data_IF_493867961308
#
_entry.id   IF_493867961308
#
_cell.length_a   1.000
_cell.length_b   1.000
_cell.length_c   1.000
_cell.angle_alpha   90.00
_cell.angle_beta   90.00
_cell.angle_gamma   90.00
#
_symmetry.space_group_name_H-M   'P 1'
#
loop_
_entity.id
_entity.type
_entity.pdbx_description
1 polymer ?
#
# COMPACT_ATOMS: atom_id res chain seq x y z
N UNK A 1 2.33 -7.39 -25.62
CA UNK A 1 2.49 -8.19 -24.71
C UNK A 1 3.14 -8.18 -23.59
N UNK A 2 2.75 -8.91 -22.65
CA UNK A 2 2.54 -8.83 -21.12
C UNK A 2 3.83 -9.84 -20.56
N UNK A 3 4.72 -9.31 -20.07
CA UNK A 3 5.95 -10.44 -19.52
C UNK A 3 5.85 -10.62 -17.80
N UNK A 4 4.80 -11.91 -17.75
CA UNK A 4 5.47 -12.09 -16.14
C UNK A 4 6.71 -12.50 -15.72
N UNK A 5 7.46 -12.06 -14.64
CA UNK A 5 8.36 -12.49 -14.28
C UNK A 5 8.39 -12.41 -12.83
N UNK A 6 9.03 -13.36 -12.43
CA UNK A 6 9.56 -13.74 -10.87
C UNK A 6 11.16 -13.47 -10.41
N UNK A 7 11.20 -12.80 -9.29
CA UNK A 7 12.63 -12.83 -9.38
C UNK A 7 12.82 -12.98 -7.89
N UNK A 8 13.78 -14.17 -6.81
CA UNK A 8 14.40 -13.85 -6.31
C UNK A 8 15.38 -13.46 -5.17
N UNK A 9 15.37 -12.54 -4.45
CA UNK A 9 16.06 -11.42 -4.20
C UNK A 9 16.88 -12.54 -3.13
N UNK A 10 18.17 -12.85 -2.68
CA UNK A 10 18.71 -13.40 -1.59
C UNK A 10 19.59 -12.46 -0.96
N UNK A 11 19.49 -11.95 0.11
CA UNK A 11 20.34 -11.15 1.22
C UNK A 11 21.43 -10.40 0.97
N UNK A 12 21.74 -9.58 1.76
CA UNK A 12 22.96 -9.01 2.21
C UNK A 12 23.80 -7.61 1.58
N UNK A 13 24.13 -8.32 -0.16
CA UNK A 13 24.65 -8.34 -1.26
C UNK A 13 24.23 -7.66 -2.16
N UNK A 14 22.30 -8.00 -2.45
CA UNK A 14 21.86 -7.00 -3.46
C UNK A 14 21.66 -7.88 -4.60
N UNK A 15 22.20 -9.23 -5.00
CA UNK A 15 22.69 -10.18 -5.97
C UNK A 15 21.01 -10.33 -6.44
N UNK A 16 20.47 -9.50 -7.73
CA UNK A 16 19.58 -9.96 -8.11
C UNK A 16 19.18 -11.27 -8.98
N UNK A 17 18.78 -12.52 -8.08
CA UNK A 17 18.97 -13.75 -9.47
C UNK A 17 17.05 -13.69 -10.36
N UNK A 18 16.89 -13.48 -11.52
CA UNK A 18 15.76 -13.23 -12.45
C UNK A 18 15.58 -15.15 -12.83
N UNK A 19 14.54 -15.33 -12.32
CA UNK A 19 13.57 -16.32 -13.14
C UNK A 19 13.15 -16.40 -14.28
N UNK A 20 13.19 -17.10 -15.01
CA UNK A 20 12.70 -17.38 -16.36
C UNK A 20 11.22 -17.18 -16.57
N UNK A 21 11.23 -15.65 -17.15
CA UNK A 21 9.93 -15.41 -17.25
C UNK A 21 8.60 -16.25 -18.46
N UNK A 22 7.80 -16.13 -18.27
CA UNK A 22 6.20 -17.60 -18.68
C UNK A 22 5.66 -16.30 -19.83
N UNK A 23 5.34 -16.33 -21.20
CA UNK A 23 4.08 -15.90 -21.81
C UNK A 23 2.94 -16.67 -22.13
N UNK A 24 1.67 -16.28 -21.68
CA UNK A 24 0.92 -16.90 -21.56
C UNK A 24 -0.45 -16.33 -22.66
N UNK A 25 -0.74 -17.00 -23.46
CA UNK A 25 -2.24 -16.66 -24.54
C UNK A 25 -2.97 -17.30 -23.85
N UNK A 26 -4.21 -16.26 -24.04
CA UNK A 26 -5.78 -16.85 -24.48
C UNK A 26 -6.49 -16.50 -22.80
N UNK A 27 -5.75 -15.91 -21.82
CA UNK A 27 -7.02 -14.99 -21.19
C UNK A 27 -6.76 -13.48 -21.13
N UNK A 28 -7.02 -12.65 -20.65
CA UNK A 28 -6.07 -11.07 -20.48
C UNK A 28 -5.21 -11.74 -19.08
N UNK A 29 -4.00 -12.26 -19.93
CA UNK A 29 -2.43 -12.27 -19.20
C UNK A 29 -2.31 -11.91 -18.04
N UNK A 30 -2.75 -10.91 -17.84
CA UNK A 30 -2.39 -9.53 -16.65
C UNK A 30 -3.74 -10.64 -15.51
N UNK A 31 -4.86 -11.06 -15.39
CA UNK A 31 -5.90 -11.17 -14.83
C UNK A 31 -5.21 -12.85 -14.16
N UNK A 32 -4.63 -13.55 -15.03
CA UNK A 32 -3.64 -14.84 -14.50
C UNK A 32 -2.88 -14.65 -14.05
N UNK A 33 -1.90 -13.31 -14.50
CA UNK A 33 -0.84 -12.78 -13.14
C UNK A 33 -1.08 -12.40 -11.91
N UNK A 34 -2.59 -12.31 -11.88
CA UNK A 34 -2.95 -11.38 -10.31
C UNK A 34 -3.12 -13.02 -9.37
N UNK A 35 -4.05 -13.65 -10.26
CA UNK A 35 -4.53 -14.98 -9.51
C UNK A 35 -3.09 -15.57 -9.18
N UNK A 36 -1.79 -15.90 -9.83
CA UNK A 36 -0.65 -16.46 -9.69
C UNK A 36 -0.01 -15.79 -8.80
N UNK A 37 -0.08 -14.29 -8.91
CA UNK A 37 0.65 -13.64 -7.42
C UNK A 37 0.19 -13.66 -6.48
N UNK A 38 -1.39 -13.89 -6.38
CA UNK A 38 -2.15 -14.46 -4.64
C UNK A 38 -1.36 -15.65 -4.29
N UNK A 39 -1.59 -16.55 -5.39
CA UNK A 39 -1.49 -18.32 -5.21
C UNK A 39 -0.02 -18.18 -4.63
N UNK A 40 0.90 -17.53 -5.35
CA UNK A 40 2.72 -17.43 -4.67
C UNK A 40 2.79 -16.82 -3.49
N UNK A 41 2.30 -15.70 -3.67
CA UNK A 41 2.01 -14.84 -2.02
C UNK A 41 1.56 -15.93 -0.26
N UNK A 42 0.68 -16.46 -0.65
CA UNK A 42 -0.07 -17.53 0.16
C UNK A 42 0.81 -18.01 1.09
N UNK A 43 2.32 -18.60 0.78
CA UNK A 43 3.10 -19.50 1.21
C UNK A 43 4.24 -18.79 1.74
N UNK A 44 4.07 -17.81 1.04
CA UNK A 44 5.69 -16.48 1.41
C UNK A 44 5.42 -15.90 2.43
N UNK A 45 6.91 -15.70 3.10
CA UNK A 45 6.85 -15.06 4.01
C UNK A 45 7.83 -13.74 3.57
N UNK A 46 7.53 -12.46 3.38
CA UNK A 46 8.23 -11.59 2.35
C UNK A 46 8.18 -10.32 2.85
N UNK A 47 9.89 -10.10 3.02
CA UNK A 47 10.23 -8.88 3.76
C UNK A 47 9.26 -7.39 2.74
N UNK A 48 9.12 -7.24 1.45
CA UNK A 48 8.36 -6.64 1.19
C UNK A 48 7.66 -6.97 -0.17
N UNK A 49 6.34 -6.54 -0.16
CA UNK A 49 5.46 -7.39 -1.51
C UNK A 49 4.88 -5.65 -2.29
N UNK A 50 4.84 -5.69 -3.59
CA UNK A 50 4.90 -4.52 -4.08
C UNK A 50 3.51 -4.71 -5.12
N UNK A 51 2.43 -4.05 -5.83
CA UNK A 51 1.17 -3.92 -6.36
C UNK A 51 1.40 -3.21 -6.70
N UNK A 52 1.82 -2.84 -8.56
CA UNK A 52 1.84 -1.55 -9.36
C UNK A 52 1.11 -2.31 -10.68
N UNK A 53 -0.20 -1.34 -10.27
CA UNK A 53 -1.06 -0.86 -11.57
C UNK A 53 -1.23 0.43 -12.01
N UNK A 54 -1.39 0.70 -13.18
CA UNK A 54 -1.74 1.91 -13.15
C UNK A 54 -3.21 2.37 -13.14
N UNK A 55 -4.45 1.59 -14.05
CA UNK A 55 -5.32 2.18 -13.57
C UNK A 55 -6.20 0.21 -13.44
N UNK A 56 -7.40 0.48 -12.33
CA UNK A 56 -7.91 -0.73 -12.56
C UNK A 56 -8.93 -0.86 -13.49
N UNK A 57 -8.99 -2.46 -13.53
CA UNK A 57 -10.12 -2.97 -15.01
C UNK A 57 -11.17 -3.82 -14.00
N UNK A 58 -11.96 -3.69 -14.88
CA UNK A 58 -13.11 -4.43 -14.20
C UNK A 58 -13.14 -5.80 -13.56
N UNK A 59 -12.01 -6.57 -14.51
CA UNK A 59 -11.80 -7.95 -14.52
C UNK A 59 -10.96 -8.13 -13.24
N UNK A 60 -10.00 -7.15 -12.76
CA UNK A 60 -9.00 -6.92 -11.56
C UNK A 60 -10.03 -6.67 -10.55
N UNK A 61 -10.94 -5.48 -10.28
CA UNK A 61 -11.68 -5.38 -9.81
C UNK A 61 -12.85 -6.43 -9.30
N UNK A 62 -12.97 -7.22 -10.00
CA UNK A 62 -13.52 -8.56 -9.44
C UNK A 62 -13.28 -9.22 -8.84
N UNK A 63 -11.85 -9.85 -9.18
CA UNK A 63 -11.29 -10.65 -8.71
C UNK A 63 -10.59 -9.76 -7.38
N UNK A 64 -10.38 -8.81 -7.04
CA UNK A 64 -9.71 -8.40 -5.63
C UNK A 64 -10.89 -8.37 -5.08
N UNK A 65 -12.26 -8.27 -5.34
CA UNK A 65 -13.29 -8.19 -4.25
C UNK A 65 -13.88 -9.35 -4.31
N UNK A 66 -13.75 -10.57 -4.99
CA UNK A 66 -13.34 -12.05 -4.50
C UNK A 66 -12.50 -12.86 -3.42
N UNK A 67 -11.51 -12.09 -3.46
CA UNK A 67 -10.30 -12.57 -3.03
C UNK A 67 -11.03 -12.45 -1.68
N UNK A 68 -11.27 -13.60 -0.86
CA UNK A 68 -11.58 -13.87 0.41
C UNK A 68 -10.63 -14.54 1.72
N UNK A 69 -9.66 -15.19 0.99
CA UNK A 69 -8.95 -16.10 1.99
C UNK A 69 -7.44 -16.24 3.01
N UNK A 70 -6.85 -15.60 2.72
CA UNK A 70 -5.75 -14.73 3.19
C UNK A 70 -5.54 -13.29 3.41
N UNK A 71 -4.65 -12.81 4.42
CA UNK A 71 -3.82 -11.60 4.45
C UNK A 71 -2.34 -12.07 3.80
N UNK A 72 -1.97 -11.36 3.09
CA UNK A 72 -0.63 -11.32 2.87
C UNK A 72 0.42 -12.05 4.45
N UNK A 73 1.35 -12.66 3.66
CA UNK A 73 2.68 -12.44 5.03
C UNK A 73 3.78 -11.54 4.91
N UNK A 74 3.36 -10.42 4.93
CA UNK A 74 4.60 -9.37 4.75
C UNK A 74 5.19 -8.15 5.99
N UNK A 75 6.14 -7.80 5.61
CA UNK A 75 6.18 -6.48 6.85
C UNK A 75 6.42 -5.05 6.18
N UNK A 76 6.68 -5.03 4.40
CA UNK A 76 6.12 -3.97 3.75
C UNK A 76 5.83 -4.29 2.67
N UNK A 77 4.26 -3.45 2.55
CA UNK A 77 3.19 -3.35 1.33
C UNK A 77 3.44 -1.90 0.86
N UNK A 78 3.26 -2.35 -1.04
CA UNK A 78 3.72 -1.27 -1.32
C UNK A 78 2.55 -1.56 -2.73
N UNK A 79 1.78 -0.21 -3.03
CA UNK A 79 0.78 -0.23 -3.79
C UNK A 79 1.54 1.20 -4.85
N UNK A 80 1.25 0.83 -5.93
CA UNK A 80 2.19 1.87 -6.71
C UNK A 80 0.39 2.25 -8.10
N UNK A 81 -0.04 3.23 -8.17
CA UNK A 81 -1.09 2.71 -9.06
C UNK A 81 -1.77 4.78 -9.15
N UNK A 82 -2.10 4.80 -10.56
CA UNK A 82 -3.14 6.48 -10.48
C UNK A 82 -4.57 5.73 -10.37
N UNK A 83 -5.08 4.85 -9.64
CA UNK A 83 -6.36 4.84 -9.70
C UNK A 83 -6.67 5.04 -8.19
N UNK A 84 -7.73 5.79 -7.79
CA UNK A 84 -8.20 5.60 -6.48
C UNK A 84 -8.90 4.89 -5.64
N UNK A 85 -8.95 4.32 -6.03
CA UNK A 85 -10.00 2.75 -5.82
C UNK A 85 -9.29 1.55 -5.55
N UNK A 86 -8.20 1.42 -6.30
CA UNK A 86 -7.33 0.18 -6.11
C UNK A 86 -6.57 0.07 -4.51
N UNK A 87 -6.33 1.14 -3.80
CA UNK A 87 -6.00 0.86 -2.11
C UNK A 87 -6.69 0.47 -1.57
N UNK A 88 -8.32 0.43 -1.50
CA UNK A 88 -9.18 0.20 -0.76
C UNK A 88 -9.79 -1.06 -0.98
N UNK A 89 -9.32 -1.43 -2.35
CA UNK A 89 -9.41 -3.07 -2.61
C UNK A 89 -8.83 -4.01 -2.55
N UNK A 90 -7.33 -3.29 -1.55
CA UNK A 90 -6.03 -3.96 -1.05
C UNK A 90 -6.19 -4.67 -0.27
N UNK A 91 -6.83 -3.35 0.85
CA UNK A 91 -6.45 -2.90 2.13
C UNK A 91 -7.34 -4.13 2.87
N UNK A 92 -7.96 -4.80 2.76
CA UNK A 92 -8.79 -6.42 3.56
C UNK A 92 -7.01 -7.51 3.06
N UNK A 93 -6.66 -7.30 2.33
CA UNK A 93 -5.11 -8.27 1.98
C UNK A 93 -4.02 -8.04 2.93
N UNK A 94 -4.23 -6.91 3.23
CA UNK A 94 -3.16 -6.30 3.91
C UNK A 94 -2.81 -6.74 5.53
N UNK A 95 -1.59 -7.25 6.45
CA UNK A 95 -1.78 -7.52 7.77
C UNK A 95 -1.69 -6.44 8.31
N UNK A 96 -2.30 -6.17 9.58
CA UNK A 96 -2.32 -5.24 10.04
C UNK A 96 -0.76 -5.15 10.87
N UNK A 97 -0.46 -4.16 11.38
CA UNK A 97 1.35 -3.74 11.59
C UNK A 97 2.44 -3.55 10.69
N UNK A 98 1.96 -3.95 9.10
CA UNK A 98 2.37 -3.64 8.17
C UNK A 98 2.83 -2.24 7.88
N UNK A 99 4.06 -1.93 7.05
CA UNK A 99 4.75 -0.58 6.73
C UNK A 99 3.86 -1.07 5.57
N UNK A 100 2.77 0.68 5.25
CA UNK A 100 2.17 0.99 3.94
C UNK A 100 2.42 1.84 3.59
N UNK A 101 2.90 1.77 1.97
CA UNK A 101 3.75 2.48 1.03
C UNK A 101 2.78 2.88 -0.30
N UNK A 102 2.28 4.18 -0.35
CA UNK A 102 1.21 4.41 -1.45
C UNK A 102 1.49 5.51 -2.30
N UNK A 103 2.09 5.07 -3.68
CA UNK A 103 2.64 6.33 -4.63
C UNK A 103 2.27 6.19 -5.71
N UNK A 104 1.65 7.08 -6.42
CA UNK A 104 1.24 7.29 -8.02
C UNK A 104 2.57 6.62 -8.85
N UNK A 105 1.88 6.28 -9.78
CA UNK A 105 3.12 5.95 -10.80
C UNK A 105 3.94 6.61 -11.68
N UNK A 106 5.17 6.78 -11.58
CA UNK A 106 6.29 7.76 -11.85
C UNK A 106 5.75 8.62 -12.84
N UNK A 107 4.89 8.73 -13.44
CA UNK A 107 4.53 10.19 -14.57
C UNK A 107 3.26 10.44 -14.15
N UNK A 108 2.58 10.62 -13.25
CA UNK A 108 1.32 10.66 -13.05
C UNK A 108 1.35 12.16 -12.06
N UNK A 109 0.85 12.90 -12.09
CA UNK A 109 0.35 14.19 -10.95
C UNK A 109 -0.27 13.73 -9.90
N UNK A 110 0.58 13.89 -8.43
CA UNK A 110 0.26 13.68 -7.59
C UNK A 110 -1.02 13.76 -6.99
N UNK A 111 -2.13 14.83 -7.64
CA UNK A 111 -2.73 15.57 -7.06
C UNK A 111 -4.10 14.36 -7.42
N UNK A 112 -4.08 13.41 -8.16
CA UNK A 112 -5.07 12.65 -8.67
C UNK A 112 -5.47 11.63 -7.51
N UNK A 113 -4.86 11.29 -6.69
CA UNK A 113 -5.35 10.08 -5.48
C UNK A 113 -5.77 11.06 -4.28
N UNK A 114 -6.88 10.72 -3.49
CA UNK A 114 -7.52 11.18 -2.88
C UNK A 114 -7.49 9.79 -1.80
N UNK A 115 -7.14 10.07 -0.87
CA UNK A 115 -7.07 8.85 0.48
C UNK A 115 -8.37 9.51 1.40
N UNK A 116 -9.36 9.20 1.52
CA UNK A 116 -10.73 9.23 2.04
C UNK A 116 -10.69 9.70 3.55
N UNK A 117 -11.18 10.17 4.62
CA UNK A 117 -10.83 10.16 6.31
C UNK A 117 -11.24 8.50 6.69
N UNK A 118 -12.58 7.93 6.37
CA UNK A 118 -12.73 6.85 6.87
C UNK A 118 -11.54 5.71 6.54
N UNK A 119 -10.55 6.06 5.72
CA UNK A 119 -9.11 5.22 5.37
C UNK A 119 -8.35 5.06 6.77
N UNK A 120 -8.51 6.28 7.38
CA UNK A 120 -7.72 6.58 9.10
C UNK A 120 -8.71 5.95 9.91
N UNK A 121 -9.73 5.65 9.74
CA UNK A 121 -10.88 4.59 10.93
C UNK A 121 -10.07 3.02 10.77
N UNK A 122 -9.69 2.73 9.46
CA UNK A 122 -9.68 1.32 9.74
C UNK A 122 -8.46 0.79 10.51
N UNK A 123 -7.85 -0.42 11.04
CA UNK A 123 -7.11 -0.56 11.83
C UNK A 123 -5.84 -0.93 11.58
N UNK A 124 -5.75 -1.01 10.12
CA UNK A 124 -4.82 -1.42 9.40
C UNK A 124 -3.88 -0.39 9.17
N UNK A 125 -4.56 0.84 8.65
CA UNK A 125 -3.50 2.59 9.12
C UNK A 125 -3.33 2.89 10.19
N UNK A 126 -4.31 2.55 11.07
CA UNK A 126 -4.30 3.15 12.60
C UNK A 126 -2.67 2.59 13.12
N UNK A 127 -2.75 0.99 13.27
CA UNK A 127 -1.64 0.14 13.33
C UNK A 127 -0.19 0.56 12.72
N UNK A 128 -0.51 1.00 11.27
CA UNK A 128 0.59 0.58 10.43
C UNK A 128 2.11 1.63 11.23
N UNK A 129 2.89 0.86 11.43
CA UNK A 129 4.17 1.72 11.96
C UNK A 129 4.86 2.70 11.36
N UNK A 130 4.72 2.48 9.84
CA UNK A 130 5.28 3.17 8.75
C UNK A 130 4.03 3.97 7.70
N UNK A 131 3.95 4.55 7.64
CA UNK A 131 2.40 5.39 6.60
C UNK A 131 3.26 6.45 5.71
N UNK A 132 3.13 6.04 4.43
CA UNK A 132 3.78 6.81 3.43
C UNK A 132 2.59 7.05 1.89
N UNK A 133 2.44 8.00 1.94
CA UNK A 133 1.33 8.47 0.78
C UNK A 133 1.86 9.70 0.06
N UNK A 134 2.53 9.44 -1.46
CA UNK A 134 2.20 10.71 -2.66
C UNK A 134 0.84 10.67 -3.19
N UNK A 135 -0.07 10.98 -2.02
CA UNK A 135 -1.56 11.29 -2.17
C UNK A 135 -1.65 12.78 -1.47
N UNK A 136 -2.94 13.11 -2.03
CA UNK A 136 -3.90 14.11 -0.91
C UNK A 136 -4.85 12.78 0.15
N UNK A 137 -4.63 13.22 1.59
CA UNK A 137 -5.40 12.31 2.40
C UNK A 137 -5.95 13.08 3.67
N UNK A 138 -7.41 12.68 3.28
CA UNK A 138 -8.67 13.63 4.24
C UNK A 138 -8.51 13.12 5.69
N UNK A 139 -7.14 13.18 6.48
CA UNK A 139 -7.11 12.58 8.01
C UNK A 139 -7.36 13.96 8.45
N UNK A 140 -8.26 14.35 9.35
CA UNK A 140 -8.66 15.27 10.39
C UNK A 140 -7.62 15.30 11.67
N UNK A 141 -7.80 16.80 11.98
CA UNK A 141 -7.10 16.73 13.90
C UNK A 141 -7.89 15.62 14.59
N UNK A 142 -8.73 15.23 14.50
CA UNK A 142 -9.59 14.34 15.63
C UNK A 142 -8.85 12.65 15.36
N UNK A 143 -8.78 12.38 13.99
CA UNK A 143 -7.98 11.21 13.84
C UNK A 143 -6.73 11.13 13.59
N UNK A 144 -6.08 12.19 13.70
CA UNK A 144 -4.46 12.13 14.20
C UNK A 144 -3.72 11.31 15.06
N UNK A 145 -4.75 11.48 16.22
CA UNK A 145 -4.18 10.51 17.48
C UNK A 145 -4.09 9.73 17.73
N UNK A 146 -5.08 8.85 16.96
CA UNK A 146 -5.25 7.63 16.99
C UNK A 146 -4.82 6.57 15.81
N UNK A 147 -3.41 7.40 15.13
CA UNK A 147 -2.65 6.54 14.39
C UNK A 147 -1.15 5.94 15.54
N UNK A 148 -0.43 4.60 15.81
CA UNK A 148 0.00 4.44 16.36
C UNK A 148 1.53 3.84 16.29
N UNK A 149 1.29 4.46 14.36
CA UNK A 149 2.93 4.32 14.34
C UNK A 149 3.44 5.19 14.72
N UNK A 150 4.72 5.30 13.92
CA UNK A 150 6.04 5.94 14.50
C UNK A 150 6.61 7.29 13.16
N UNK A 151 6.23 7.06 11.94
CA UNK A 151 6.31 7.94 11.00
C UNK A 151 5.16 8.03 10.54
N UNK A 152 4.72 8.78 9.55
CA UNK A 152 4.06 9.35 8.90
C UNK A 152 4.43 10.24 7.52
N UNK A 153 3.98 10.00 6.68
CA UNK A 153 4.80 10.89 5.36
C UNK A 153 3.82 11.10 4.59
N UNK A 154 2.96 12.24 4.13
CA UNK A 154 1.20 12.65 3.48
C UNK A 154 0.82 13.91 3.75
N UNK A 155 0.46 14.31 2.58
CA UNK A 155 -0.05 15.68 2.06
C UNK A 155 -1.56 15.51 2.83
N UNK A 156 -1.80 16.10 4.23
CA UNK A 156 -3.11 16.46 4.77
C UNK A 156 -3.45 17.83 4.54
N UNK A 157 -4.47 18.37 3.88
CA UNK A 157 -4.72 19.62 4.36
C UNK A 157 -6.13 20.12 4.78
N UNK A 158 -6.69 18.79 5.31
CA UNK A 158 -7.46 19.16 6.45
C UNK A 158 -6.57 19.25 7.84
N UNK A 159 -5.84 18.85 8.28
CA UNK A 159 -4.84 19.13 9.65
C UNK A 159 -4.70 20.64 9.46
N UNK A 160 -5.31 21.04 10.72
CA UNK A 160 -4.86 22.50 11.19
C UNK A 160 -3.46 22.82 12.22
N UNK A 161 -3.24 23.72 12.21
CA UNK A 161 -2.18 24.17 12.97
C UNK A 161 -2.36 23.22 14.94
N UNK A 162 -3.79 23.29 15.16
CA UNK A 162 -3.98 22.77 16.19
C UNK A 162 -3.74 21.87 16.60
N UNK A 163 -3.85 20.95 15.82
CA UNK A 163 -4.05 19.40 15.03
C UNK A 163 -2.66 18.80 15.34
N UNK A 164 -1.98 19.53 14.77
CA UNK A 164 -0.46 19.09 14.68
C UNK A 164 0.44 19.24 15.82
N UNK A 165 0.09 21.08 16.98
CA UNK A 165 0.66 21.36 17.74
C UNK A 165 -0.13 20.39 19.08
N UNK A 166 -0.97 19.70 18.91
CA UNK A 166 -1.74 18.84 20.09
C UNK A 166 -0.68 17.20 20.05
N UNK A 167 -0.35 17.06 18.58
CA UNK A 167 0.16 15.87 18.28
C UNK A 167 1.51 16.15 19.00
N UNK A 168 2.43 17.49 18.60
CA UNK A 168 3.75 17.46 19.18
C UNK A 168 3.65 17.66 20.72
N UNK A 169 2.81 18.42 21.61
CA UNK A 169 2.77 17.97 22.76
C UNK A 169 2.52 16.88 23.28
N UNK A 170 1.72 15.84 22.73
CA UNK A 170 1.95 14.38 23.05
C UNK A 170 3.04 13.56 22.99
N UNK A 171 3.61 13.68 21.60
CA UNK A 171 5.00 13.24 21.35
C UNK A 171 6.24 13.57 22.46
N UNK A 172 6.04 14.88 23.34
CA UNK A 172 7.52 15.51 23.97
C UNK A 172 7.37 13.93 25.34
N UNK A 173 6.39 13.30 25.19
CA UNK A 173 6.36 12.04 25.98
C UNK A 173 7.15 10.63 25.62
N UNK A 174 7.30 10.57 23.56
CA UNK A 174 8.09 9.20 23.44
C UNK A 174 7.05 9.30 22.11
N UNK A 175 7.83 9.83 20.88
CA UNK A 175 7.83 9.79 19.19
C UNK A 175 5.98 9.04 18.85
N UNK A 176 5.65 10.11 17.56
CA UNK A 176 6.19 9.78 16.08
C UNK A 176 6.31 10.99 15.65
N UNK A 177 7.16 10.65 14.86
CA UNK A 177 7.77 12.09 13.41
C UNK A 177 6.96 12.25 12.60
N UNK A 178 6.18 12.95 12.12
CA UNK A 178 5.29 13.72 10.92
C UNK A 178 6.24 14.57 9.77
N UNK A 179 5.83 14.35 8.78
CA UNK A 179 6.50 15.23 7.67
C UNK A 179 5.46 15.65 6.74
N UNK A 180 4.49 16.40 7.24
CA UNK A 180 3.35 17.13 6.02
C UNK A 180 4.03 17.64 5.15
#
# INVERSE_FOLDING_TARGET
>A
LLKCFYSRVKDSEGHKVYGKGTTYASQTSFTTAVWYFFKLTRNIKATELSFEIGRLNPDLECILKQQTAAKFSCNTFRIRTDDRDLPRLLYPLIPIGCVLHIFTNPSATPDNIFIDSSCFDLELIRAAPMFLAQAYVGITDEQLPNLQGYWFWMKAPYLSCKGVNELLLASSSGFPTFLF
#
